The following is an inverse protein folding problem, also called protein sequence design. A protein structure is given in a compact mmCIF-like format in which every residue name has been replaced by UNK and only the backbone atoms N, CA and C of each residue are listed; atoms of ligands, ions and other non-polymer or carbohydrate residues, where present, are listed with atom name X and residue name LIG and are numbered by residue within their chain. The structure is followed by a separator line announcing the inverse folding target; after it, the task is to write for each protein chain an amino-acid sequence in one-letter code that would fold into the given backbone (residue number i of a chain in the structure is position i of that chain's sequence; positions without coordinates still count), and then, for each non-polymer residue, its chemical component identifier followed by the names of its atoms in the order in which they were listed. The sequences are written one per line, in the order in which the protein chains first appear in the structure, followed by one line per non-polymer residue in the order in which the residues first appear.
data_IF_195050421733
#
_entry.id   IF_195050421733
#
_cell.length_a   1.000
_cell.length_b   1.000
_cell.length_c   1.000
_cell.angle_alpha   90.00
_cell.angle_beta   90.00
_cell.angle_gamma   90.00
#
_symmetry.space_group_name_H-M   'P 1'
#
loop_
_entity.id
_entity.type
_entity.pdbx_description
1 polymer ?
#
# COMPACT_ATOMS: atom_id res chain seq x y z
N UNK A 1 27.89 52.90 -35.21
CA UNK A 1 27.83 52.06 -36.45
C UNK A 1 28.06 50.57 -36.37
N UNK A 2 27.33 49.59 -36.41
CA UNK A 2 27.86 48.01 -36.60
C UNK A 2 28.53 47.28 -35.73
N UNK A 3 28.93 46.68 -34.78
CA UNK A 3 29.54 45.43 -34.51
C UNK A 3 28.39 44.15 -34.42
N UNK A 4 28.54 43.85 -36.54
CA UNK A 4 27.61 42.73 -36.67
C UNK A 4 28.81 41.23 -35.53
N UNK A 5 27.87 40.53 -34.95
CA UNK A 5 27.94 39.36 -33.94
C UNK A 5 27.87 38.48 -34.84
N UNK A 6 28.58 37.47 -35.71
CA UNK A 6 28.73 36.13 -36.00
C UNK A 6 28.34 35.31 -35.23
N UNK A 7 27.01 34.90 -35.50
CA UNK A 7 25.97 34.09 -34.77
C UNK A 7 26.42 32.87 -35.80
N UNK A 8 27.29 31.87 -35.25
CA UNK A 8 27.48 30.62 -35.68
C UNK A 8 26.53 29.81 -35.53
N UNK A 9 25.98 29.18 -36.48
CA UNK A 9 24.49 28.19 -36.82
C UNK A 9 24.71 26.97 -36.38
N UNK A 10 26.46 26.46 -36.29
CA UNK A 10 26.36 25.08 -35.45
C UNK A 10 26.64 25.08 -34.18
N UNK A 11 26.71 26.37 -33.42
CA UNK A 11 26.58 26.51 -31.80
C UNK A 11 24.76 26.27 -31.47
N UNK A 12 24.12 27.01 -32.36
CA UNK A 12 22.66 26.78 -31.86
C UNK A 12 21.97 25.49 -32.18
N UNK A 13 22.28 24.64 -33.21
CA UNK A 13 21.75 23.58 -33.68
C UNK A 13 21.89 22.21 -32.15
N UNK A 14 23.13 22.36 -31.81
CA UNK A 14 23.61 21.80 -30.84
C UNK A 14 23.06 21.93 -29.12
N UNK A 15 22.38 22.97 -29.17
CA UNK A 15 22.18 23.47 -27.93
C UNK A 15 20.72 23.30 -28.52
N UNK A 16 19.92 23.08 -29.43
CA UNK A 16 18.27 22.78 -29.32
C UNK A 16 18.31 21.56 -29.65
N UNK A 17 19.49 21.08 -30.01
CA UNK A 17 19.36 19.15 -29.60
C UNK A 17 19.32 18.93 -28.70
N UNK A 18 20.76 19.23 -27.42
CA UNK A 18 20.34 19.11 -26.88
C UNK A 18 19.93 19.16 -25.55
N UNK A 19 18.69 20.52 -26.09
CA UNK A 19 17.42 20.70 -24.85
C UNK A 19 16.51 19.85 -25.38
N UNK A 20 16.32 19.16 -26.52
CA UNK A 20 15.17 18.05 -26.92
C UNK A 20 15.53 17.01 -26.53
N UNK A 21 16.47 16.34 -26.35
CA UNK A 21 17.11 15.06 -25.75
C UNK A 21 17.27 15.18 -24.04
N UNK A 22 17.12 16.08 -23.28
CA UNK A 22 16.27 16.44 -21.65
C UNK A 22 15.28 16.32 -21.57
N UNK A 23 14.14 16.39 -22.77
CA UNK A 23 12.79 15.96 -22.60
C UNK A 23 12.27 14.40 -22.94
N UNK A 24 13.43 13.79 -22.53
CA UNK A 24 12.86 11.82 -23.30
C UNK A 24 13.02 10.98 -22.09
N UNK A 25 13.83 12.23 -21.11
CA UNK A 25 13.92 10.92 -19.84
C UNK A 25 13.09 10.86 -18.61
N UNK A 26 11.96 12.03 -18.87
CA UNK A 26 10.47 11.31 -17.98
C UNK A 26 9.87 10.40 -18.72
N UNK A 27 10.69 9.08 -17.37
CA UNK A 27 10.61 7.33 -17.55
C UNK A 27 9.56 7.55 -16.40
N UNK A 28 8.23 7.58 -17.18
CA UNK A 28 6.76 7.35 -16.45
C UNK A 28 6.71 6.24 -15.58
N UNK A 29 7.34 5.55 -14.55
CA UNK A 29 7.15 4.39 -13.73
C UNK A 29 5.36 3.84 -14.24
N UNK A 30 4.95 3.27 -14.94
CA UNK A 30 3.84 2.76 -15.04
C UNK A 30 3.10 2.06 -13.73
N UNK A 31 4.21 1.31 -13.25
CA UNK A 31 4.18 0.59 -12.12
C UNK A 31 3.39 1.34 -10.92
N UNK A 32 4.33 2.61 -10.19
CA UNK A 32 4.16 2.84 -9.51
C UNK A 32 2.57 3.85 -9.02
N UNK A 33 1.73 3.69 -10.81
CA UNK A 33 0.17 4.36 -10.65
C UNK A 33 -0.76 2.98 -9.99
N UNK A 34 -0.24 2.03 -10.13
CA UNK A 34 -0.97 0.58 -9.84
C UNK A 34 -0.83 0.40 -8.07
N UNK A 35 0.32 0.37 -7.56
CA UNK A 35 0.30 0.13 -6.12
C UNK A 35 0.11 0.84 -5.12
N UNK A 36 -1.59 0.73 -4.94
CA UNK A 36 -1.99 1.55 -3.60
C UNK A 36 -3.22 0.94 -3.09
N UNK A 37 -3.96 1.20 -1.92
CA UNK A 37 -5.07 0.75 -1.59
C UNK A 37 -5.95 1.75 -1.10
N UNK A 38 -7.23 1.22 -1.59
CA UNK A 38 -8.31 1.90 -0.98
C UNK A 38 -8.92 1.54 0.19
N UNK A 39 -9.05 1.81 1.17
CA UNK A 39 -9.46 1.56 2.72
C UNK A 39 -11.19 2.88 2.89
N UNK A 40 -12.15 1.83 2.91
CA UNK A 40 -13.37 2.34 3.43
C UNK A 40 -13.90 2.03 5.04
N UNK A 41 -14.68 3.18 5.50
CA UNK A 41 -15.30 3.26 6.56
C UNK A 41 -16.18 1.72 6.83
N UNK A 42 -17.41 1.77 6.08
CA UNK A 42 -17.94 0.74 6.41
C UNK A 42 -18.34 -0.38 4.85
N UNK A 43 -18.27 -1.56 5.13
CA UNK A 43 -18.98 -2.81 4.48
C UNK A 43 -19.07 -2.15 3.11
N UNK A 44 -19.09 -3.44 2.31
CA UNK A 44 -19.30 -2.84 0.54
C UNK A 44 -18.90 -1.51 0.05
N UNK A 45 -17.71 -1.14 0.61
CA UNK A 45 -17.12 -0.01 0.16
C UNK A 45 -17.44 1.22 -0.01
N UNK A 46 -18.18 2.01 0.98
CA UNK A 46 -19.10 2.73 1.40
C UNK A 46 -18.56 3.28 2.69
N UNK A 47 -19.00 4.51 2.66
CA UNK A 47 -19.11 5.67 3.43
C UNK A 47 -17.78 6.65 3.26
N UNK A 48 -16.98 7.09 4.10
CA UNK A 48 -15.75 7.36 3.84
C UNK A 48 -14.64 7.04 3.64
N UNK A 49 -13.59 7.44 2.74
CA UNK A 49 -13.05 6.25 1.96
C UNK A 49 -11.44 7.19 1.78
N UNK A 50 -10.50 6.35 2.22
CA UNK A 50 -9.10 6.85 1.72
C UNK A 50 -8.25 5.82 0.93
N UNK A 51 -7.59 6.74 -0.27
CA UNK A 51 -6.74 5.55 -0.75
C UNK A 51 -5.17 5.95 -0.42
N UNK A 52 -4.44 5.76 -0.57
CA UNK A 52 -3.23 5.10 0.36
C UNK A 52 -1.84 4.71 -0.92
N UNK A 53 -0.96 5.09 -1.49
CA UNK A 53 -0.41 4.45 -2.35
C UNK A 53 0.99 4.56 -1.95
N UNK A 54 1.14 3.14 -2.30
CA UNK A 54 2.40 2.87 -1.69
C UNK A 54 3.43 2.98 -2.56
N UNK A 55 5.35 2.38 -2.35
CA UNK A 55 5.13 1.81 -1.11
C UNK A 55 5.29 2.46 0.36
N UNK A 56 4.73 1.98 1.36
CA UNK A 56 4.52 2.43 2.70
C UNK A 56 4.28 1.49 3.61
N UNK A 57 4.86 2.36 5.05
CA UNK A 57 5.00 1.47 5.70
C UNK A 57 4.09 2.55 7.33
N UNK A 58 2.91 2.64 7.50
CA UNK A 58 2.15 3.30 8.77
C UNK A 58 2.15 2.80 10.13
N UNK A 59 3.11 2.94 10.84
CA UNK A 59 3.06 2.05 11.93
C UNK A 59 1.87 2.63 13.03
N UNK A 60 1.36 3.39 12.86
CA UNK A 60 -0.08 4.15 13.09
C UNK A 60 -1.48 4.25 12.38
N UNK A 61 -2.31 4.49 12.35
CA UNK A 61 -3.56 4.73 11.32
C UNK A 61 -3.71 6.07 11.86
N UNK A 62 -3.39 6.56 13.16
CA UNK A 62 -4.01 7.49 13.74
C UNK A 62 -4.17 9.16 13.70
N UNK A 63 -3.45 9.38 12.04
CA UNK A 63 -3.31 10.83 11.64
C UNK A 63 -2.95 10.33 10.09
N UNK A 64 -3.64 9.63 9.33
CA UNK A 64 -3.89 9.83 7.62
C UNK A 64 -4.48 10.79 6.95
N UNK A 65 -3.48 12.25 6.62
CA UNK A 65 -3.59 13.48 5.90
C UNK A 65 -4.79 14.24 6.60
N UNK A 66 -4.36 14.32 8.20
CA UNK A 66 -5.54 14.72 9.26
C UNK A 66 -6.35 14.33 9.63
N UNK A 67 -6.97 12.67 9.21
CA UNK A 67 -7.69 11.96 9.95
C UNK A 67 -7.50 10.81 10.48
N UNK A 68 -8.04 10.52 11.77
CA UNK A 68 -7.73 9.25 12.48
C UNK A 68 -8.22 8.23 11.61
N UNK A 69 -7.90 7.37 11.07
CA UNK A 69 -8.23 6.44 10.62
C UNK A 69 -8.50 4.90 11.43
N UNK A 70 -7.71 4.89 13.04
CA UNK A 70 -7.71 3.59 13.45
C UNK A 70 -9.08 3.42 14.24
N UNK A 71 -9.10 1.47 14.04
CA UNK A 71 -10.52 1.32 14.05
C UNK A 71 -11.62 1.72 13.00
N UNK A 72 -11.33 2.16 12.41
CA UNK A 72 -12.46 2.61 11.01
C UNK A 72 -12.53 1.91 10.29
N UNK A 73 -11.43 1.36 9.83
CA UNK A 73 -11.87 0.37 8.56
C UNK A 73 -12.59 -1.05 8.47
N UNK A 74 -13.55 -0.87 7.39
CA UNK A 74 -13.93 -2.21 7.07
C UNK A 74 -14.07 -2.90 6.21
N UNK A 75 -14.07 -2.26 4.63
CA UNK A 75 -13.88 -2.85 3.74
C UNK A 75 -12.71 -2.14 2.89
N UNK A 76 -11.99 -2.95 1.91
CA UNK A 76 -10.66 -2.13 1.24
C UNK A 76 -10.83 -2.87 -0.59
N UNK A 77 -10.50 -2.12 -0.92
CA UNK A 77 -9.92 -2.62 -2.66
C UNK A 77 -8.48 -2.85 -2.90
N UNK A 78 -7.53 -3.44 -3.20
CA UNK A 78 -6.26 -3.43 -3.56
C UNK A 78 -5.71 -3.27 -4.57
N UNK A 79 -4.85 -2.32 -4.87
CA UNK A 79 -4.60 -1.98 -6.73
C UNK A 79 -3.47 -2.90 -7.14
N UNK A 80 -3.44 -3.12 -8.47
CA UNK A 80 -2.85 -4.06 -9.30
C UNK A 80 -1.63 -4.56 -8.85
N UNK A 81 -0.70 -3.45 -8.74
CA UNK A 81 0.71 -3.58 -8.20
C UNK A 81 0.87 -3.45 -6.53
N UNK A 82 -0.10 -3.87 -5.95
CA UNK A 82 -0.12 -3.70 -4.49
C UNK A 82 -0.31 -5.30 -3.60
N UNK A 83 0.74 -5.47 -2.64
CA UNK A 83 0.21 -6.27 -1.41
C UNK A 83 -0.33 -5.43 -0.64
N UNK A 84 -1.15 -5.96 0.16
CA UNK A 84 -1.67 -4.93 1.66
C UNK A 84 -1.70 -5.91 2.84
N UNK A 85 -0.92 -5.58 4.15
CA UNK A 85 -1.22 -6.10 5.10
C UNK A 85 -1.31 -5.23 5.93
N UNK A 86 -2.84 -5.39 6.61
CA UNK A 86 -3.15 -4.68 8.00
C UNK A 86 -3.43 -5.65 9.16
N UNK A 87 -2.56 -4.57 10.61
CA UNK A 87 -2.67 -5.13 11.75
C UNK A 87 -3.27 -4.34 12.63
N UNK A 88 -3.83 -5.75 13.98
CA UNK A 88 -4.51 -5.27 14.77
C UNK A 88 -3.64 -4.13 16.07
N UNK A 89 -2.24 -4.28 15.89
CA UNK A 89 -1.28 -3.38 16.52
C UNK A 89 -0.46 -2.55 15.54
N UNK A 90 -0.24 -1.60 16.65
CA UNK A 90 0.51 -0.76 15.93
C UNK A 90 1.83 -1.00 16.18
N UNK A 91 2.84 -0.30 15.27
CA UNK A 91 4.04 -0.67 14.89
C UNK A 91 4.47 -1.82 14.16
N UNK A 92 3.09 -2.70 13.62
CA UNK A 92 3.33 -3.95 13.15
C UNK A 92 3.41 -5.20 14.33
N UNK A 93 3.24 -5.32 15.40
CA UNK A 93 3.14 -5.72 16.37
C UNK A 93 2.13 -7.03 16.42
N UNK A 94 2.98 -8.18 16.30
CA UNK A 94 2.18 -9.38 16.91
C UNK A 94 1.68 -9.38 18.24
N UNK A 95 0.31 -10.12 18.49
CA UNK A 95 0.38 -10.36 20.30
C UNK A 95 0.92 -11.15 20.42
N UNK A 96 2.15 -10.97 21.68
CA UNK A 96 2.79 -11.64 22.02
C UNK A 96 2.16 -12.75 23.24
N UNK A 97 0.57 -12.59 23.12
CA UNK A 97 0.28 -13.54 24.02
C UNK A 97 -0.52 -14.74 23.63
N UNK A 98 -0.10 -15.09 22.06
CA UNK A 98 -0.80 -15.79 21.48
C UNK A 98 0.90 -17.22 21.82
N UNK A 99 0.43 -18.48 22.52
CA UNK A 99 1.01 -19.57 22.34
C UNK A 99 0.80 -19.75 21.00
N UNK A 100 2.11 -20.09 20.44
CA UNK A 100 2.06 -20.54 19.32
C UNK A 100 2.49 -22.33 19.68
N UNK A 101 1.12 -22.85 19.40
CA UNK A 101 1.12 -24.25 19.04
C UNK A 101 1.99 -24.85 17.67
N UNK A 102 2.93 -25.02 18.02
CA UNK A 102 3.85 -25.73 16.65
C UNK A 102 2.75 -26.47 15.75
N UNK A 103 2.38 -27.03 14.43
CA UNK A 103 1.85 -27.80 13.73
C UNK A 103 1.65 -29.30 14.14
N UNK A 104 3.12 -29.91 15.08
CA UNK A 104 3.17 -30.88 16.00
C UNK A 104 2.19 -31.26 17.31
N UNK A 105 2.35 -29.78 17.97
CA UNK A 105 1.82 -30.00 19.31
C UNK A 105 -0.06 -29.59 18.95
N UNK A 106 -0.66 -29.27 18.26
CA UNK A 106 -1.92 -28.91 17.65
C UNK A 106 -2.31 -30.15 17.44
N UNK A 107 -1.70 -30.90 16.40
CA UNK A 107 -2.11 -32.50 15.97
C UNK A 107 -2.28 -33.53 17.46
N UNK A 108 -1.40 -33.07 18.73
CA UNK A 108 -1.12 -33.52 19.88
C UNK A 108 -2.39 -33.67 20.42
N UNK A 109 -2.93 -32.12 20.38
CA UNK A 109 -4.38 -31.76 21.51
C UNK A 109 -5.31 -32.47 20.99
N UNK A 110 -5.52 -32.83 19.75
CA UNK A 110 -6.82 -32.76 18.89
C UNK A 110 -7.52 -31.88 18.34
N UNK A 111 -6.70 -30.71 18.44
CA UNK A 111 -7.31 -29.85 17.30
C UNK A 111 -7.20 -30.23 15.91
N UNK A 112 -8.43 -30.40 15.09
CA UNK A 112 -7.81 -31.02 13.71
C UNK A 112 -8.60 -29.69 12.98
N UNK A 113 -9.51 -28.53 13.28
CA UNK A 113 -9.89 -27.43 12.73
C UNK A 113 -8.27 -26.45 12.01
N UNK A 114 -8.45 -25.79 11.10
CA UNK A 114 -7.57 -25.26 10.23
C UNK A 114 -7.42 -23.53 10.80
N UNK A 115 -8.28 -23.68 11.55
CA UNK A 115 -8.75 -22.13 11.56
C UNK A 115 -7.68 -21.41 13.34
N UNK A 116 -6.27 -22.38 13.39
CA UNK A 116 -5.65 -22.16 14.54
C UNK A 116 -4.17 -20.91 13.90
N UNK A 117 -4.83 -20.13 13.17
CA UNK A 117 -3.65 -19.43 13.16
C UNK A 117 -4.42 -17.57 13.19
N UNK A 118 -4.49 -17.18 14.50
CA UNK A 118 -4.76 -15.86 14.22
C UNK A 118 -3.43 -15.10 13.64
N UNK A 119 -3.33 -14.87 12.52
CA UNK A 119 -2.14 -13.88 12.37
C UNK A 119 -2.79 -12.96 12.62
N UNK A 120 -1.49 -11.98 13.76
CA UNK A 120 -1.97 -10.82 14.36
C UNK A 120 -1.80 -9.75 13.06
N UNK A 121 -2.45 -10.08 11.65
CA UNK A 121 -2.90 -8.82 10.88
C UNK A 121 -3.37 -9.74 9.56
N UNK A 122 -3.78 -9.35 8.64
CA UNK A 122 -4.43 -10.10 7.50
C UNK A 122 -3.78 -9.24 6.42
N UNK A 123 -3.34 -10.44 5.28
CA UNK A 123 -2.82 -9.65 4.17
C UNK A 123 -3.40 -9.85 2.93
N UNK A 124 -3.82 -9.22 2.20
CA UNK A 124 -4.78 -9.19 0.87
C UNK A 124 -3.38 -8.83 -0.41
N UNK A 125 -3.88 -9.56 -1.71
CA UNK A 125 -3.12 -9.44 -2.85
C UNK A 125 -3.87 -8.40 -3.48
N UNK A 126 -3.35 -8.12 -4.64
CA UNK A 126 -3.40 -7.25 -5.65
C UNK A 126 -4.83 -8.05 -6.53
N UNK A 127 -5.69 -6.97 -6.59
CA UNK A 127 -7.25 -7.02 -7.23
C UNK A 127 -8.24 -7.34 -6.46
N UNK A 128 -7.67 -7.98 -5.10
CA UNK A 128 -8.38 -8.10 -4.31
C UNK A 128 -9.60 -7.03 -3.65
N UNK A 129 -10.55 -7.63 -3.74
CA UNK A 129 -11.88 -6.75 -3.26
C UNK A 129 -12.34 -6.97 -2.01
N UNK A 130 -12.34 -6.48 -0.68
CA UNK A 130 -12.68 -7.43 0.85
C UNK A 130 -14.22 -6.71 0.65
N UNK A 131 -15.38 -6.74 0.54
CA UNK A 131 -16.54 -6.31 0.62
C UNK A 131 -16.82 -6.18 2.64
N UNK A 132 -16.13 -6.90 3.50
CA UNK A 132 -16.59 -6.84 4.76
C UNK A 132 -15.17 -7.47 5.80
N UNK A 133 -14.34 -6.77 6.82
CA UNK A 133 -13.19 -7.13 7.21
C UNK A 133 -13.54 -8.13 8.30
N UNK A 134 -15.31 -8.25 8.68
CA UNK A 134 -15.34 -8.80 10.07
C UNK A 134 -15.69 -10.56 9.38
N UNK A 135 -15.41 -10.84 8.35
CA UNK A 135 -15.75 -12.33 8.13
C UNK A 135 -14.58 -13.06 8.37
N UNK A 136 -12.94 -12.74 9.08
CA UNK A 136 -12.32 -12.86 9.80
C UNK A 136 -12.43 -12.33 11.10
N UNK A 137 -13.49 -11.63 11.47
CA UNK A 137 -13.45 -11.10 12.82
C UNK A 137 -12.58 -10.05 13.11
N UNK A 138 -12.11 -9.18 11.62
CA UNK A 138 -11.27 -7.92 11.64
C UNK A 138 -11.93 -6.56 11.47
N UNK A 139 -13.03 -6.39 11.81
CA UNK A 139 -14.45 -5.49 11.91
C UNK A 139 -13.75 -4.22 12.64
N UNK A 140 -13.24 -3.02 11.82
CA UNK A 140 -12.64 -2.14 12.58
C UNK A 140 -11.74 -2.16 13.63
N UNK A 141 -10.50 -3.34 13.21
CA UNK A 141 -9.03 -3.46 14.33
C UNK A 141 -7.86 -2.61 13.81
N UNK A 142 -7.98 -2.44 12.88
CA UNK A 142 -6.71 -1.98 11.85
C UNK A 142 -5.98 -0.72 12.52
N UNK A 143 -4.63 -0.57 13.01
CA UNK A 143 -3.61 0.32 13.95
C UNK A 143 -2.76 0.39 12.93
N UNK A 144 -2.43 0.12 12.54
CA UNK A 144 -0.69 -0.11 11.57
C UNK A 144 -1.09 -0.97 9.94
N UNK A 145 -0.77 -0.36 9.14
CA UNK A 145 -0.55 -0.91 7.97
C UNK A 145 0.68 -0.74 7.05
N UNK A 146 0.94 -1.86 6.15
CA UNK A 146 2.35 -2.24 5.15
C UNK A 146 1.36 -1.95 3.37
N UNK A 147 1.64 -1.40 2.85
CA UNK A 147 1.44 -0.95 1.37
C UNK A 147 2.87 -2.06 0.90
N UNK A 148 3.21 -2.56 0.24
CA UNK A 148 3.98 -3.30 -0.75
C UNK A 148 3.70 -3.51 -2.15
N UNK A 149 4.86 -2.59 -2.86
CA UNK A 149 4.58 -2.38 -4.66
C UNK A 149 4.96 -4.27 -5.12
N UNK A 150 4.52 -4.79 -6.01
CA UNK A 150 4.66 -5.93 -6.73
C UNK A 150 4.54 -5.75 -7.66
N UNK A 151 5.60 -6.42 -8.37
CA UNK A 151 5.28 -6.49 -10.07
C UNK A 151 4.52 -6.90 -10.80
#
# INVERSE_FOLDING_TARGET
MDRKQHYSPKKTVILLVSMMLLWLFVSNSAFARMCWVDLYEYPQQLGAHIRIVGPIRLANLRDIHGTDWENRIDSLIVGKGARVSLFELPEFQQDNNEVYLSPSHSRALGVTDDYGYQQAGLTFSANEEVEHLGVWGFHKKAKSLIVDCIN
#
